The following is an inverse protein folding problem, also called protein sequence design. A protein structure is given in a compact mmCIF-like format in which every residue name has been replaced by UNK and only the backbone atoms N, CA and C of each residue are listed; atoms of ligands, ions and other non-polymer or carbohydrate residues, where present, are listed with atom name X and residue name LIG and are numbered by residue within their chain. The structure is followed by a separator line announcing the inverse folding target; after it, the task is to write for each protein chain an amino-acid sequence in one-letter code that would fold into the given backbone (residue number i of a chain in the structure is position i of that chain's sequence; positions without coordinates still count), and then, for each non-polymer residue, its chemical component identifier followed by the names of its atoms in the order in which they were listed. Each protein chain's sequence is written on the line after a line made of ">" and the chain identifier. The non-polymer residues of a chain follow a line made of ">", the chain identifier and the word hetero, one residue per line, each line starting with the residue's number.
data_IF_020520252384
#
_entry.id   IF_020520252384
#
_cell.length_a   1.000
_cell.length_b   1.000
_cell.length_c   1.000
_cell.angle_alpha   90.00
_cell.angle_beta   90.00
_cell.angle_gamma   90.00
#
_symmetry.space_group_name_H-M   'P 1'
#
loop_
_entity.id
_entity.type
_entity.pdbx_description
1 polymer ?
#
# COMPACT_ATOMS: atom_id res chain seq x y z
N UNK A 1 -22.95 -7.60 15.67
CA UNK A 1 -22.36 -7.69 14.59
C UNK A 1 -20.90 -7.06 14.17
N UNK A 2 -20.71 -5.25 14.52
CA UNK A 2 -20.00 -5.36 14.42
C UNK A 2 -18.94 -5.68 16.02
N UNK A 3 -19.58 -5.63 16.66
CA UNK A 3 -19.13 -6.10 18.57
C UNK A 3 -18.00 -7.34 18.12
N UNK A 4 -18.84 -8.44 17.59
CA UNK A 4 -17.83 -10.01 17.80
C UNK A 4 -16.98 -9.93 16.68
N UNK A 5 -16.35 -8.71 15.80
CA UNK A 5 -15.42 -8.71 14.90
C UNK A 5 -14.04 -7.94 15.95
N UNK A 6 -14.80 -6.81 16.64
CA UNK A 6 -13.55 -6.42 17.58
C UNK A 6 -13.40 -6.90 18.58
N UNK A 7 -13.69 -7.90 18.95
CA UNK A 7 -13.37 -8.94 20.46
C UNK A 7 -12.82 -9.64 19.82
N UNK A 8 -12.70 -10.62 18.40
CA UNK A 8 -11.69 -11.12 17.53
C UNK A 8 -10.31 -10.44 17.22
N UNK A 9 -10.07 -8.59 17.39
CA UNK A 9 -9.11 -8.16 16.89
C UNK A 9 -8.35 -8.11 18.12
N UNK A 10 -9.01 -7.95 19.29
CA UNK A 10 -7.85 -8.12 20.54
C UNK A 10 -7.17 -9.62 20.62
N UNK A 11 -7.15 -10.05 20.07
CA UNK A 11 -6.85 -12.00 20.65
C UNK A 11 -6.25 -12.85 19.74
N UNK A 12 -6.06 -11.65 18.14
CA UNK A 12 -5.06 -12.54 17.33
C UNK A 12 -3.96 -11.25 16.97
N UNK A 13 -3.72 -10.24 17.23
CA UNK A 13 -2.70 -9.53 16.54
C UNK A 13 -2.65 -9.25 14.74
N UNK A 14 -4.03 -9.74 13.97
CA UNK A 14 -3.99 -10.33 12.58
C UNK A 14 -4.17 -8.83 11.76
N UNK A 15 -4.23 -7.82 11.46
CA UNK A 15 -4.78 -6.81 10.69
C UNK A 15 -6.72 -6.96 10.69
N UNK A 16 -7.21 -6.37 10.70
CA UNK A 16 -8.83 -5.86 10.67
C UNK A 16 -8.87 -6.75 9.37
N UNK A 17 -7.96 -6.17 8.22
CA UNK A 17 -8.48 -6.70 6.97
C UNK A 17 -8.35 -7.84 6.49
N UNK A 18 -7.22 -8.80 7.02
CA UNK A 18 -7.08 -10.14 6.92
C UNK A 18 -8.55 -10.90 7.48
N UNK A 19 -8.73 -10.46 8.69
CA UNK A 19 -9.97 -11.43 8.93
C UNK A 19 -11.26 -11.00 8.34
N UNK A 20 -11.31 -9.76 7.91
CA UNK A 20 -12.33 -9.49 6.67
C UNK A 20 -12.31 -10.59 5.36
N UNK A 21 -11.10 -10.15 4.93
CA UNK A 21 -10.90 -11.28 3.58
C UNK A 21 -11.07 -12.40 3.94
N UNK A 22 -10.74 -13.07 5.15
CA UNK A 22 -10.44 -14.79 5.44
C UNK A 22 -12.44 -14.82 5.48
N UNK A 23 -13.24 -14.29 5.60
CA UNK A 23 -14.27 -14.38 6.36
C UNK A 23 -15.51 -14.45 4.55
N UNK A 24 -14.49 -13.97 3.44
CA UNK A 24 -15.16 -13.69 2.03
C UNK A 24 -16.60 -12.70 2.23
N UNK A 25 -16.27 -11.73 2.97
CA UNK A 25 -17.55 -10.83 2.99
C UNK A 25 -16.98 -9.49 2.10
N UNK A 26 -15.91 -9.47 1.80
CA UNK A 26 -15.26 -7.89 1.45
C UNK A 26 -14.20 -8.44 0.50
N UNK A 27 -14.31 -7.99 -0.78
CA UNK A 27 -12.83 -7.83 -2.05
C UNK A 27 -11.36 -7.04 -0.85
N UNK A 28 -10.53 -7.43 -1.03
CA UNK A 28 -9.27 -6.75 -1.09
C UNK A 28 -9.32 -5.07 -1.65
N UNK A 29 -9.85 -4.87 -2.56
CA UNK A 29 -10.33 -3.97 -3.52
C UNK A 29 -11.17 -2.93 -2.43
N UNK A 30 -12.33 -3.59 -1.59
CA UNK A 30 -13.43 -2.91 -0.65
C UNK A 30 -12.46 -2.17 0.46
N UNK A 31 -11.71 -3.44 0.49
CA UNK A 31 -10.67 -2.64 2.25
C UNK A 31 -9.92 -1.38 1.78
N UNK A 32 -9.04 -1.50 0.60
CA UNK A 32 -8.65 -0.40 -0.12
C UNK A 32 -9.12 1.15 -0.27
N UNK A 33 -10.44 0.86 -0.90
CA UNK A 33 -11.87 2.08 -0.78
C UNK A 33 -12.17 2.50 0.25
N UNK A 34 -12.59 1.42 1.27
CA UNK A 34 -12.42 2.24 2.56
C UNK A 34 -11.67 3.17 3.22
N UNK A 35 -10.25 2.36 3.27
CA UNK A 35 -9.17 2.94 3.78
C UNK A 35 -9.09 4.24 3.08
N UNK A 36 -8.92 4.30 1.33
CA UNK A 36 -8.76 5.73 0.82
C UNK A 36 -9.71 6.87 1.36
N UNK A 37 -10.87 6.07 1.43
CA UNK A 37 -12.10 7.32 1.92
C UNK A 37 -11.85 7.50 3.60
N UNK A 38 -11.32 7.16 3.95
CA UNK A 38 -11.16 7.20 5.57
C UNK A 38 -9.73 8.07 5.84
N UNK A 39 -8.89 7.95 4.66
CA UNK A 39 -7.22 8.55 4.71
C UNK A 39 -7.45 9.90 3.88
N UNK A 40 -8.11 9.82 3.11
CA UNK A 40 -8.40 10.68 1.30
C UNK A 40 -7.35 10.36 0.75
N UNK A 41 -7.24 9.16 0.22
CA UNK A 41 -6.32 8.76 -0.69
C UNK A 41 -6.67 8.07 -1.50
N UNK A 42 -6.21 8.24 -2.71
CA UNK A 42 -6.18 7.80 -4.05
C UNK A 42 -6.36 6.48 -3.91
N UNK A 43 -7.14 5.38 -4.25
CA UNK A 43 -7.24 3.83 -4.97
C UNK A 43 -7.02 3.88 -6.23
N UNK A 44 -6.16 3.36 -6.61
CA UNK A 44 -5.92 2.91 -7.91
C UNK A 44 -5.83 1.37 -8.21
N UNK A 45 -6.89 0.65 -9.22
CA UNK A 45 -6.69 -0.83 -9.56
C UNK A 45 -5.39 -0.97 -10.24
N UNK A 46 -4.58 -0.14 -11.30
CA UNK A 46 -3.57 -0.54 -12.30
C UNK A 46 -2.69 0.40 -11.53
N UNK A 47 -1.36 -0.18 -11.68
CA UNK A 47 -0.47 0.71 -11.89
C UNK A 47 0.34 1.04 -13.16
N UNK A 48 0.88 2.09 -13.54
CA UNK A 48 1.69 2.03 -15.09
C UNK A 48 2.80 1.05 -15.05
N UNK A 49 3.14 0.15 -16.43
CA UNK A 49 3.86 -1.08 -16.40
C UNK A 49 5.70 -0.58 -16.72
N UNK A 50 5.53 1.14 -17.64
CA UNK A 50 6.58 2.48 -17.79
C UNK A 50 6.75 2.72 -16.59
N UNK A 51 7.68 1.92 -15.87
CA UNK A 51 8.25 2.55 -14.17
C UNK A 51 9.97 2.64 -14.42
N UNK A 52 10.47 3.72 -14.34
CA UNK A 52 11.62 3.95 -14.32
C UNK A 52 12.56 3.48 -12.62
N UNK A 53 13.53 2.52 -13.37
CA UNK A 53 14.19 1.66 -12.34
C UNK A 53 15.18 2.17 -11.09
N UNK A 54 15.89 3.70 -11.48
CA UNK A 54 16.85 4.16 -11.12
C UNK A 54 16.68 4.16 -9.58
N UNK A 55 15.55 3.71 -8.71
CA UNK A 55 15.42 4.14 -7.58
C UNK A 55 15.93 2.71 -7.08
N UNK A 56 16.14 1.54 -7.50
CA UNK A 56 17.05 -0.03 -7.31
C UNK A 56 18.21 0.32 -7.01
N UNK A 57 19.02 1.45 -7.59
CA UNK A 57 20.32 2.06 -6.92
C UNK A 57 20.19 2.20 -5.63
N UNK A 58 19.13 2.90 -4.63
CA UNK A 58 19.09 3.28 -3.48
C UNK A 58 17.92 2.21 -2.59
N UNK A 59 17.38 1.82 -3.15
CA UNK A 59 16.10 0.80 -2.52
C UNK A 59 16.40 -0.55 -3.05
N UNK A 60 16.62 -1.58 -1.78
CA UNK A 60 16.38 -2.75 -2.66
C UNK A 60 14.90 -3.35 -2.92
N UNK A 61 14.58 -4.03 -3.78
CA UNK A 61 13.63 -4.61 -4.22
C UNK A 61 13.13 -5.29 -3.17
N UNK A 62 13.71 -6.23 -1.98
CA UNK A 62 13.32 -7.09 -1.29
C UNK A 62 12.48 -6.40 -0.40
N UNK A 63 12.99 -4.99 0.13
CA UNK A 63 12.45 -3.95 1.05
C UNK A 63 10.73 -3.80 0.16
N UNK A 64 10.95 -3.10 -0.89
CA UNK A 64 9.51 -2.89 -1.32
C UNK A 64 8.71 -3.75 -1.82
N UNK A 65 9.07 -5.51 -1.76
CA UNK A 65 8.04 -6.33 -1.61
C UNK A 65 7.78 -6.53 -0.17
N UNK A 66 8.47 -6.44 1.08
CA UNK A 66 8.00 -6.85 2.26
C UNK A 66 7.34 -6.10 2.84
N UNK A 67 7.51 -4.85 2.34
CA UNK A 67 6.63 -3.81 2.97
C UNK A 67 5.31 -3.17 2.05
N UNK A 68 5.11 -4.05 1.29
CA UNK A 68 3.93 -3.49 0.00
C UNK A 68 3.36 -2.57 -0.15
N UNK A 69 5.04 -1.81 -0.78
CA UNK A 69 5.07 -0.48 -1.31
C UNK A 69 5.91 -0.71 -2.55
N UNK A 70 5.81 0.32 -3.34
CA UNK A 70 6.77 0.21 -4.54
C UNK A 70 6.71 2.10 -5.21
N UNK A 71 7.61 2.94 -5.44
CA UNK A 71 7.53 4.10 -6.29
C UNK A 71 7.57 3.68 -7.82
N UNK A 72 6.81 4.40 -8.11
CA UNK A 72 6.23 4.74 -9.31
C UNK A 72 6.96 6.14 -10.02
N UNK A 73 7.46 5.83 -11.04
CA UNK A 73 7.89 7.09 -11.80
C UNK A 73 8.06 6.64 -12.78
N UNK A 74 6.93 7.73 -13.82
CA UNK A 74 7.12 7.39 -15.38
C UNK A 74 7.33 8.97 -15.90
N UNK A 75 7.33 9.77 -17.14
CA UNK A 75 7.60 10.49 -18.03
C UNK A 75 6.33 11.43 -17.28
N UNK A 76 5.27 11.17 -16.82
CA UNK A 76 3.53 12.07 -16.82
C UNK A 76 3.90 12.19 -15.45
N UNK A 77 3.81 11.45 -14.23
CA UNK A 77 3.43 11.12 -12.92
C UNK A 77 4.60 10.84 -12.21
N UNK A 78 4.72 10.48 -10.94
CA UNK A 78 5.29 10.28 -10.24
C UNK A 78 4.56 10.08 -8.33
N UNK A 79 4.69 9.15 -7.77
CA UNK A 79 3.85 8.56 -6.45
C UNK A 79 4.45 7.54 -5.96
N UNK A 80 3.99 6.97 -4.85
CA UNK A 80 4.70 6.27 -4.10
C UNK A 80 2.84 5.12 -3.86
N UNK A 81 2.84 4.47 -4.23
CA UNK A 81 2.08 3.46 -4.11
C UNK A 81 2.42 2.15 -3.04
N UNK A 82 1.14 1.88 -2.07
CA UNK A 82 1.00 1.22 -1.10
C UNK A 82 -0.18 0.46 -0.82
N UNK A 83 -0.25 -0.53 0.28
CA UNK A 83 -0.97 -1.53 -0.02
C UNK A 83 -1.88 -0.65 1.76
N UNK A 84 -1.06 -0.71 2.75
CA UNK A 84 -1.45 0.11 3.34
C UNK A 84 -1.24 1.24 4.17
N UNK A 85 -1.93 2.08 4.30
CA UNK A 85 -1.78 3.61 5.04
C UNK A 85 -1.24 3.70 6.71
N UNK A 86 -1.43 2.08 7.15
CA UNK A 86 -1.32 2.44 8.59
C UNK A 86 0.11 1.94 8.69
N UNK A 87 1.08 1.24 7.57
CA UNK A 87 2.10 0.91 8.26
C UNK A 87 2.86 2.25 7.06
N UNK A 88 3.33 3.47 7.75
CA UNK A 88 3.73 4.45 7.66
C UNK A 88 5.20 4.81 7.51
N UNK A 89 6.36 4.20 8.76
CA UNK A 89 7.78 3.71 8.85
C UNK A 89 8.39 3.59 7.64
N UNK A 90 7.65 2.63 6.92
CA UNK A 90 8.70 2.51 5.71
C UNK A 90 8.60 3.22 4.53
N UNK A 91 7.20 3.77 4.40
CA UNK A 91 6.79 5.30 3.61
C UNK A 91 7.48 5.90 3.98
N UNK A 92 8.22 6.44 5.33
CA UNK A 92 8.48 7.64 5.37
C UNK A 92 10.30 7.60 5.07
N UNK A 93 10.46 6.17 5.96
CA UNK A 93 12.19 6.06 5.64
C UNK A 93 12.38 5.58 3.71
N UNK A 94 11.26 5.37 2.74
CA UNK A 94 11.20 5.41 1.99
C UNK A 94 11.79 7.00 0.97
N UNK A 95 10.55 8.03 2.07
CA UNK A 95 10.84 9.18 1.25
C UNK A 95 12.08 10.09 1.08
N UNK A 96 13.01 9.59 2.52
CA UNK A 96 13.90 9.82 2.94
C UNK A 96 14.97 9.85 1.73
N UNK A 97 14.92 8.47 1.78
CA UNK A 97 15.95 7.67 0.27
C UNK A 97 15.66 8.44 -0.61
N UNK A 98 14.27 8.78 -0.67
CA UNK A 98 14.23 9.51 -2.38
C UNK A 98 13.80 11.35 -2.64
N UNK A 99 14.50 11.73 -1.62
CA UNK A 99 15.05 12.73 -1.42
C UNK A 99 15.60 13.51 -2.70
N UNK A 100 15.46 14.81 -3.70
CA UNK A 100 14.48 15.51 -3.18
C UNK A 100 13.14 15.17 -3.72
N UNK A 101 12.93 14.47 -3.97
CA UNK A 101 11.33 14.35 -5.02
C UNK A 101 10.13 13.83 -4.20
N UNK A 102 9.22 14.92 -3.96
CA UNK A 102 8.48 14.70 -3.25
C UNK A 102 6.89 13.98 -4.19
N UNK A 103 7.01 12.86 -3.84
CA UNK A 103 5.60 11.99 -4.46
C UNK A 103 4.81 11.82 -3.68
N UNK A 104 3.35 12.07 -3.91
CA UNK A 104 2.21 11.80 -3.52
C UNK A 104 2.01 10.02 -3.71
N UNK A 105 0.78 9.30 -2.35
CA UNK A 105 0.86 8.45 -2.22
C UNK A 105 -0.42 8.62 -2.32
N UNK A 106 -0.61 6.72 -3.08
CA UNK A 106 -1.75 6.45 -3.77
C UNK A 106 -1.93 4.74 -3.05
N UNK A 107 -3.38 4.33 -2.75
CA UNK A 107 -3.57 2.86 -2.11
C UNK A 107 -3.42 1.94 -3.61
N UNK A 108 -2.91 0.57 -3.43
CA UNK A 108 -2.89 0.06 -4.58
C UNK A 108 -3.08 -2.04 -3.76
N UNK A 109 -3.77 -2.75 -4.69
CA UNK A 109 -3.91 -3.87 -4.28
C UNK A 109 -2.61 -4.39 -4.15
N UNK A 110 -1.66 -5.49 -3.13
CA UNK A 110 -0.39 -5.89 -3.03
C UNK A 110 -0.13 -6.41 -4.17
N UNK A 111 -1.09 -7.38 -4.46
CA UNK A 111 -0.85 -7.85 -6.46
C UNK A 111 0.19 -6.87 -7.16
N UNK A 112 -0.65 -5.76 -7.58
CA UNK A 112 -0.21 -4.84 -8.17
C UNK A 112 1.32 -3.94 -7.94
N UNK A 113 1.51 -4.01 -6.47
CA UNK A 113 2.42 -3.48 -6.36
C UNK A 113 3.85 -4.29 -6.56
N UNK A 114 3.65 -5.88 -6.53
CA UNK A 114 4.28 -7.05 -6.40
C UNK A 114 4.80 -7.45 -7.37
N UNK A 115 3.98 -6.80 -8.71
CA UNK A 115 4.06 -7.26 -10.18
C UNK A 115 4.38 -5.95 -10.89
N UNK A 116 4.61 -4.81 -10.39
CA UNK A 116 5.68 -3.80 -10.53
C UNK A 116 6.67 -4.18 -10.99
#
# INVERSE_FOLDING_TARGET
>A
MLDSALEAQAASGEMLGDILIKNMVVDELDVLQALGHQYGMEVRKSLPADIKTDFTERVSISFLKQHKLVPIVTAEEQFIAINDPCVFQPLDDLREIMTPLNFDTVLAPSQHILNA
#
